data_IF_903157150374
#
_entry.id   IF_903157150374
#
_cell.length_a   1.000
_cell.length_b   1.000
_cell.length_c   1.000
_cell.angle_alpha   90.00
_cell.angle_beta   90.00
_cell.angle_gamma   90.00
#
_symmetry.space_group_name_H-M   'P 1'
#
loop_
_entity.id
_entity.type
_entity.pdbx_description
1 polymer ?
#
# COMPACT_ATOMS: atom_id res chain seq x y z
N UNK A 1 22.81 25.02 47.19
CA UNK A 1 24.09 24.10 47.06
C UNK A 1 24.49 23.89 45.51
N UNK A 2 25.45 24.35 45.21
CA UNK A 2 25.75 24.67 43.97
C UNK A 2 26.63 23.45 43.16
N UNK A 3 26.11 23.50 41.99
CA UNK A 3 26.10 22.24 40.81
C UNK A 3 27.24 22.14 40.53
N UNK A 4 28.42 23.32 40.74
CA UNK A 4 29.92 23.20 40.26
C UNK A 4 30.46 22.76 41.33
N UNK A 5 30.09 22.03 42.77
CA UNK A 5 31.30 21.25 43.39
C UNK A 5 30.76 19.58 43.30
N UNK A 6 30.23 19.39 42.27
CA UNK A 6 29.75 18.10 42.18
C UNK A 6 30.31 17.51 40.96
N UNK A 7 30.80 18.12 39.90
CA UNK A 7 31.85 17.81 38.57
C UNK A 7 33.23 17.14 39.35
N UNK A 8 33.92 17.67 40.03
CA UNK A 8 35.50 16.53 40.61
C UNK A 8 35.52 15.15 41.11
N UNK A 9 33.81 15.01 41.56
CA UNK A 9 33.84 14.69 42.57
C UNK A 9 33.04 12.58 41.78
N UNK A 10 31.93 13.21 40.49
CA UNK A 10 31.79 12.18 39.34
C UNK A 10 33.14 11.73 38.89
N UNK A 11 34.00 13.08 38.88
CA UNK A 11 35.36 12.54 37.66
C UNK A 11 36.13 11.36 38.80
N UNK A 12 36.43 11.75 39.36
CA UNK A 12 36.84 10.75 40.43
C UNK A 12 36.50 9.68 40.71
N UNK A 13 35.15 9.27 40.76
CA UNK A 13 34.29 8.20 41.03
C UNK A 13 34.26 7.38 39.33
N UNK A 14 34.20 8.26 38.12
CA UNK A 14 34.68 7.52 37.18
C UNK A 14 36.25 7.21 36.69
N UNK A 15 37.27 7.82 37.17
CA UNK A 15 38.40 7.29 37.02
C UNK A 15 38.42 6.07 37.96
N UNK A 16 38.11 5.92 39.20
CA UNK A 16 38.33 4.97 40.12
C UNK A 16 37.60 3.55 39.91
N UNK A 17 36.56 3.65 39.09
CA UNK A 17 36.24 2.80 38.32
C UNK A 17 35.40 2.24 37.08
N UNK A 18 37.10 2.80 36.18
CA UNK A 18 37.70 2.64 34.59
C UNK A 18 37.41 0.79 34.64
N UNK A 19 36.49 0.93 33.44
CA UNK A 19 36.68 -0.98 33.10
C UNK A 19 36.03 -1.94 33.39
N UNK A 20 35.03 -1.43 34.73
CA UNK A 20 33.95 -2.38 35.42
C UNK A 20 32.56 -2.35 34.83
N UNK A 21 33.12 -3.31 33.78
CA UNK A 21 31.52 -4.25 33.20
C UNK A 21 30.39 -4.65 34.46
N UNK A 22 29.40 -3.90 34.31
CA UNK A 22 28.69 -4.56 35.66
C UNK A 22 27.33 -4.47 34.73
N UNK A 23 26.72 -5.70 34.92
CA UNK A 23 25.88 -6.23 34.58
C UNK A 23 24.13 -5.78 34.60
N UNK A 24 23.64 -5.27 33.99
CA UNK A 24 22.41 -4.70 34.22
C UNK A 24 21.71 -5.41 33.53
N UNK A 25 20.82 -6.13 35.20
CA UNK A 25 19.21 -6.78 34.42
C UNK A 25 18.66 -6.62 33.59
N UNK A 26 18.59 -7.06 31.80
CA UNK A 26 17.46 -6.34 30.77
C UNK A 26 18.01 -5.15 29.98
N UNK A 27 19.65 -5.02 30.09
CA UNK A 27 20.36 -3.73 29.58
C UNK A 27 21.85 -4.73 28.35
N UNK A 28 22.41 -5.82 28.89
CA UNK A 28 23.56 -6.07 28.57
C UNK A 28 24.37 -5.50 29.26
N UNK A 29 26.12 -5.34 29.09
CA UNK A 29 26.82 -5.39 29.58
C UNK A 29 27.62 -3.67 28.99
N UNK A 30 27.08 -2.75 30.01
CA UNK A 30 27.71 -1.15 29.92
C UNK A 30 29.35 -0.92 30.50
N UNK A 31 29.45 -0.42 29.52
CA UNK A 31 31.18 0.05 29.58
C UNK A 31 31.05 1.77 29.90
N UNK A 32 31.47 1.90 30.65
CA UNK A 32 31.85 3.55 31.10
C UNK A 32 32.46 4.45 30.69
N UNK A 33 32.57 5.25 29.82
CA UNK A 33 33.28 5.92 29.10
C UNK A 33 32.59 7.10 28.97
N UNK A 34 33.81 8.61 29.48
CA UNK A 34 34.00 9.89 29.89
C UNK A 34 32.86 10.91 29.32
N UNK A 35 31.82 10.63 28.28
CA UNK A 35 30.72 11.62 28.37
C UNK A 35 29.47 11.08 27.38
N UNK A 36 29.38 9.16 26.99
CA UNK A 36 28.39 9.03 26.85
C UNK A 36 27.96 7.92 27.42
N UNK A 37 27.07 7.28 28.39
CA UNK A 37 26.60 6.22 28.34
C UNK A 37 25.56 5.98 27.29
N UNK A 38 26.09 5.27 26.28
CA UNK A 38 25.46 4.36 24.97
C UNK A 38 24.78 3.44 25.94
N UNK A 39 23.77 3.58 26.72
CA UNK A 39 22.64 2.36 26.50
C UNK A 39 22.18 1.94 25.50
N UNK A 40 23.24 1.07 24.40
CA UNK A 40 22.47 0.52 23.40
C UNK A 40 21.54 -0.39 23.72
N UNK A 41 20.39 0.38 24.09
CA UNK A 41 19.15 -0.49 24.04
C UNK A 41 18.70 -0.74 23.06
N UNK A 42 18.30 -2.44 22.67
CA UNK A 42 17.93 -3.12 21.91
C UNK A 42 16.10 -2.64 21.49
N UNK A 43 15.55 -1.42 22.58
CA UNK A 43 14.63 -0.80 21.73
C UNK A 43 14.38 0.43 21.39
N UNK A 44 15.34 1.33 21.44
CA UNK A 44 16.20 2.40 20.85
C UNK A 44 16.44 2.24 19.15
N UNK A 45 17.09 0.72 19.00
CA UNK A 45 17.11 0.96 17.40
C UNK A 45 16.01 0.37 16.92
N UNK A 46 15.17 -0.40 17.48
CA UNK A 46 13.98 -0.67 17.06
C UNK A 46 12.65 0.03 16.78
N UNK A 47 12.56 1.17 17.72
CA UNK A 47 12.04 2.62 17.42
C UNK A 47 12.93 3.74 16.41
N UNK A 48 14.09 3.64 16.11
CA UNK A 48 14.73 4.66 15.20
C UNK A 48 14.51 3.84 14.17
N UNK A 49 14.75 2.72 13.50
CA UNK A 49 14.31 1.63 12.13
C UNK A 49 12.78 1.75 12.12
N UNK A 50 11.84 1.51 12.79
CA UNK A 50 10.93 1.26 12.33
C UNK A 50 10.30 3.44 11.88
N UNK A 51 10.40 4.38 12.83
CA UNK A 51 10.31 5.53 11.90
C UNK A 51 10.80 5.73 10.74
N UNK A 52 12.10 5.38 10.27
CA UNK A 52 12.67 5.56 9.12
C UNK A 52 11.98 5.23 8.10
N UNK A 53 11.52 3.38 8.34
CA UNK A 53 10.80 2.75 7.64
C UNK A 53 10.02 2.73 7.32
N UNK A 54 8.71 3.63 8.01
CA UNK A 54 7.50 4.80 7.78
C UNK A 54 7.12 5.74 6.86
N UNK A 55 8.68 7.00 7.45
CA UNK A 55 8.62 7.34 6.44
C UNK A 55 9.24 7.56 5.09
N UNK A 56 9.86 6.05 4.60
CA UNK A 56 10.17 6.30 3.59
C UNK A 56 8.95 4.91 2.89
N UNK A 57 8.64 4.44 3.47
CA UNK A 57 7.12 3.74 2.76
C UNK A 57 6.06 4.59 2.34
N UNK A 58 6.15 5.72 2.88
CA UNK A 58 4.51 6.52 3.35
C UNK A 58 5.17 7.32 2.08
N UNK A 59 6.18 7.73 1.78
CA UNK A 59 6.80 8.62 0.50
C UNK A 59 6.64 7.92 -0.10
N UNK A 60 6.85 6.76 -0.44
CA UNK A 60 6.88 5.91 -1.74
C UNK A 60 5.66 5.66 -1.98
N UNK A 61 4.91 5.05 -1.54
CA UNK A 61 2.79 5.15 -1.45
C UNK A 61 2.67 6.65 -1.67
N UNK A 62 2.87 7.66 -1.97
CA UNK A 62 2.26 8.66 -2.33
C UNK A 62 2.13 8.80 -3.55
N UNK A 63 2.65 8.34 -4.53
CA UNK A 63 2.78 8.47 -6.06
C UNK A 63 1.65 7.29 -6.56
N UNK A 64 1.81 6.27 -5.83
CA UNK A 64 0.78 4.89 -6.55
C UNK A 64 -0.28 5.43 -6.44
N UNK A 65 -0.80 6.35 -4.82
CA UNK A 65 -2.19 6.81 -4.06
C UNK A 65 -2.67 7.06 -5.53
N UNK A 66 -2.03 8.07 -5.83
CA UNK A 66 -2.56 9.69 -7.05
C UNK A 66 -2.66 8.65 -8.15
N UNK A 67 -2.16 7.74 -9.17
CA UNK A 67 -2.04 6.76 -9.59
C UNK A 67 -3.68 6.24 -10.19
N UNK A 68 -3.55 5.48 -8.86
CA UNK A 68 -4.77 4.87 -8.30
C UNK A 68 -6.21 6.16 -8.93
N UNK A 69 -6.35 6.63 -8.22
CA UNK A 69 -6.93 7.76 -8.19
C UNK A 69 -7.52 8.48 -9.91
N UNK A 70 -6.40 8.40 -10.38
CA UNK A 70 -6.69 8.80 -12.10
C UNK A 70 -6.60 7.81 -12.72
N UNK A 71 -6.04 6.51 -13.03
CA UNK A 71 -6.80 5.37 -13.51
C UNK A 71 -8.22 4.79 -13.22
N UNK A 72 -8.50 5.39 -11.92
CA UNK A 72 -10.13 5.34 -11.08
C UNK A 72 -11.15 5.85 -12.68
N UNK A 73 -10.83 7.12 -12.93
CA UNK A 73 -11.50 8.14 -13.69
C UNK A 73 -10.95 7.77 -14.93
N UNK A 74 -9.85 6.87 -15.68
CA UNK A 74 -9.63 6.56 -17.33
C UNK A 74 -10.82 5.13 -17.39
N UNK A 75 -10.80 4.79 -16.20
CA UNK A 75 -11.85 3.17 -16.22
C UNK A 75 -13.07 3.70 -16.40
N UNK A 76 -13.67 4.58 -16.16
CA UNK A 76 -14.50 4.98 -15.79
C UNK A 76 -14.99 5.39 -16.89
N UNK A 77 -14.30 6.37 -17.56
CA UNK A 77 -14.20 7.02 -19.03
C UNK A 77 -14.42 6.08 -19.65
N UNK A 78 -13.82 4.98 -20.13
CA UNK A 78 -13.35 4.16 -20.90
C UNK A 78 -14.78 3.43 -20.82
N UNK A 79 -15.38 3.11 -19.85
CA UNK A 79 -16.44 2.15 -19.44
C UNK A 79 -17.82 2.81 -20.07
N UNK A 80 -18.08 4.30 -19.79
CA UNK A 80 -19.00 5.24 -20.30
C UNK A 80 -18.66 4.91 -21.78
N UNK A 81 -17.33 5.14 -22.79
CA UNK A 81 -17.29 4.85 -24.30
C UNK A 81 -17.77 4.01 -24.79
N UNK A 82 -17.66 2.54 -23.68
CA UNK A 82 -18.20 1.27 -24.42
C UNK A 82 -19.67 1.25 -24.11
N UNK A 83 -20.26 1.90 -23.01
CA UNK A 83 -21.58 1.79 -23.33
C UNK A 83 -22.14 3.24 -24.45
N UNK A 84 -21.77 3.60 -24.62
CA UNK A 84 -22.27 4.83 -25.75
C UNK A 84 -22.02 3.37 -26.92
N UNK A 85 -21.78 2.74 -27.29
CA UNK A 85 -21.15 1.99 -28.46
C UNK A 85 -22.56 1.24 -27.94
N UNK A 86 -22.49 0.69 -27.51
CA UNK A 86 -23.26 -0.62 -27.03
C UNK A 86 -24.97 -0.01 -26.49
N UNK A 87 -25.11 1.44 -26.98
CA UNK A 87 -26.74 1.99 -26.93
C UNK A 87 -27.59 1.52 -27.55
N UNK A 88 -27.35 0.86 -28.96
CA UNK A 88 -28.21 0.38 -29.87
C UNK A 88 -28.74 -1.12 -29.74
N UNK A 89 -27.93 -1.96 -28.98
CA UNK A 89 -27.96 -3.55 -28.34
C UNK A 89 -28.99 -3.64 -27.02
N UNK A 90 -28.43 -2.64 -26.61
CA UNK A 90 -29.42 -2.43 -24.98
C UNK A 90 -30.79 -1.90 -25.50
N UNK A 91 -30.90 -1.03 -26.11
CA UNK A 91 -32.03 -0.79 -26.75
C UNK A 91 -33.17 -1.72 -27.46
N UNK A 92 -32.41 -2.73 -28.49
CA UNK A 92 -33.13 -4.30 -28.73
C UNK A 92 -33.76 -4.89 -27.55
N UNK A 93 -32.84 -5.33 -26.83
CA UNK A 93 -33.14 -5.88 -25.25
C UNK A 93 -34.37 -5.43 -24.68
N UNK A 94 -33.87 -4.05 -24.23
CA UNK A 94 -35.12 -3.87 -23.83
C UNK A 94 -36.40 -3.49 -24.86
N UNK A 95 -36.36 -3.63 -25.58
CA UNK A 95 -37.81 -3.68 -26.93
C UNK A 95 -38.31 -5.00 -27.10
N UNK A 96 -37.57 -6.08 -26.30
CA UNK A 96 -37.60 -7.85 -26.37
C UNK A 96 -38.51 -7.79 -24.54
N UNK A 97 -38.50 -6.76 -24.17
CA UNK A 97 -39.01 -7.22 -22.53
C UNK A 97 -38.00 -7.12 -21.82
N UNK A 98 -36.36 -6.67 -21.76
CA UNK A 98 -35.62 -7.16 -20.22
C UNK A 98 -35.90 -5.48 -19.62
N UNK A 99 -35.96 -6.04 -18.62
CA UNK A 99 -35.86 -5.07 -17.63
C UNK A 99 -34.76 -4.22 -17.62
N UNK A 100 -34.76 -2.84 -17.20
CA UNK A 100 -34.00 -1.75 -16.94
C UNK A 100 -32.44 -2.46 -15.21
N UNK A 101 -33.25 -3.15 -15.01
CA UNK A 101 -32.73 -4.19 -13.71
C UNK A 101 -32.20 -5.35 -13.79
N UNK A 102 -32.74 -6.16 -14.86
CA UNK A 102 -31.94 -7.29 -15.38
C UNK A 102 -30.99 -6.60 -16.21
N UNK A 103 -30.49 -5.43 -17.31
CA UNK A 103 -29.44 -5.07 -17.95
C UNK A 103 -28.33 -5.04 -16.61
N UNK A 104 -28.98 -3.94 -15.47
CA UNK A 104 -28.11 -3.45 -14.44
C UNK A 104 -27.05 -4.89 -13.66
N UNK A 105 -27.78 -5.83 -13.92
CA UNK A 105 -27.33 -7.32 -13.05
C UNK A 105 -26.04 -7.81 -14.37
N UNK A 106 -26.46 -7.98 -15.66
CA UNK A 106 -25.69 -8.32 -16.30
C UNK A 106 -24.20 -7.39 -16.47
N UNK A 107 -24.46 -6.11 -16.56
CA UNK A 107 -23.39 -4.87 -16.45
C UNK A 107 -22.73 -5.52 -15.51
N UNK A 108 -23.02 -5.44 -14.19
CA UNK A 108 -22.12 -5.57 -13.01
C UNK A 108 -21.56 -7.21 -12.76
N UNK A 109 -22.36 -8.49 -13.86
CA UNK A 109 -21.55 -9.56 -14.08
C UNK A 109 -20.54 -9.46 -14.73
N UNK A 110 -20.53 -8.70 -16.08
CA UNK A 110 -19.66 -8.40 -16.75
C UNK A 110 -17.94 -7.77 -16.35
N UNK A 111 -18.60 -6.80 -15.23
CA UNK A 111 -17.33 -5.93 -14.22
C UNK A 111 -17.11 -6.66 -13.23
N UNK A 112 -17.90 -7.93 -13.00
CA UNK A 112 -16.89 -8.78 -11.78
C UNK A 112 -16.08 -9.66 -12.23
N UNK A 113 -16.58 -10.45 -13.15
CA UNK A 113 -15.45 -11.07 -13.97
C UNK A 113 -14.29 -10.32 -14.30
N UNK A 114 -14.70 -9.16 -14.87
CA UNK A 114 -13.29 -8.14 -15.24
C UNK A 114 -12.83 -8.19 -14.25
N UNK A 115 -13.20 -7.49 -13.14
CA UNK A 115 -12.84 -6.94 -12.11
C UNK A 115 -12.06 -8.36 -11.34
N UNK A 116 -12.60 -9.22 -10.78
CA UNK A 116 -11.49 -10.62 -10.97
C UNK A 116 -10.39 -10.78 -11.14
N UNK A 117 -10.86 -11.06 -13.01
CA UNK A 117 -9.44 -11.68 -13.77
C UNK A 117 -8.35 -10.27 -13.57
N UNK A 118 -8.96 -8.92 -13.98
CA UNK A 118 -7.44 -8.00 -13.26
C UNK A 118 -7.12 -8.23 -12.17
N UNK A 119 -7.79 -8.49 -10.95
CA UNK A 119 -6.98 -8.47 -9.70
C UNK A 119 -6.13 -9.98 -9.54
N UNK A 120 -6.58 -10.97 -9.85
CA UNK A 120 -5.68 -12.00 -10.72
C UNK A 120 -4.21 -11.51 -11.15
N UNK A 121 -4.65 -11.17 -12.15
CA UNK A 121 -3.23 -10.60 -13.00
C UNK A 121 -2.61 -9.53 -12.17
N UNK A 122 -3.26 -8.58 -11.60
CA UNK A 122 -2.31 -7.84 -10.36
C UNK A 122 -1.94 -8.13 -9.74
N UNK A 123 -1.70 -9.46 -9.16
CA UNK A 123 -1.36 -10.17 -7.73
C UNK A 123 -0.53 -10.74 -8.00
N UNK A 124 -0.53 -11.56 -9.49
CA UNK A 124 0.74 -12.41 -9.82
C UNK A 124 1.68 -11.38 -10.58
N UNK A 125 1.44 -10.39 -11.42
CA UNK A 125 2.47 -9.42 -11.65
C UNK A 125 2.88 -8.52 -10.02
N UNK A 126 2.82 -8.36 -9.35
CA UNK A 126 2.74 -7.67 -8.03
C UNK A 126 3.67 -8.86 -7.70
N UNK A 127 2.89 -10.43 -7.37
CA UNK A 127 4.62 -11.10 -6.80
C UNK A 127 5.57 -11.01 -7.35
N UNK A 128 5.73 -11.19 -8.84
CA UNK A 128 6.76 -11.44 -9.60
C UNK A 128 7.33 -10.17 -9.16
N UNK A 129 6.93 -9.33 -9.68
CA UNK A 129 7.75 -7.87 -9.73
C UNK A 129 8.30 -7.48 -8.20
N UNK A 130 7.86 -7.83 -7.23
CA UNK A 130 8.34 -7.97 -5.83
C UNK A 130 9.19 -9.17 -6.29
N UNK A 131 9.53 -10.45 -6.18
CA UNK A 131 9.99 -11.27 -5.96
C UNK A 131 11.62 -10.83 -7.04
N UNK A 132 11.48 -10.45 -8.14
CA UNK A 132 12.62 -9.80 -9.11
C UNK A 132 13.21 -8.51 -8.51
N UNK A 133 12.37 -7.63 -7.99
CA UNK A 133 12.92 -6.13 -7.47
C UNK A 133 14.38 -7.02 -6.17
N UNK A 134 13.67 -8.00 -5.56
CA UNK A 134 14.22 -8.41 -4.77
C UNK A 134 15.36 -9.08 -4.92
N UNK A 135 15.24 -10.38 -6.12
CA UNK A 135 16.32 -11.09 -6.51
C UNK A 135 17.65 -9.47 -7.17
N UNK A 136 17.21 -8.75 -8.19
CA UNK A 136 18.03 -7.76 -8.35
C UNK A 136 18.14 -6.65 -7.63
N UNK A 137 17.82 -6.52 -6.08
CA UNK A 137 18.27 -5.88 -5.16
C UNK A 137 20.12 -6.55 -4.50
N UNK A 138 19.47 -8.10 -4.44
CA UNK A 138 20.58 -8.58 -3.64
C UNK A 138 21.83 -8.84 -4.60
N UNK A 139 21.80 -8.98 -6.11
CA UNK A 139 22.99 -8.54 -7.23
C UNK A 139 23.78 -7.43 -7.12
N UNK A 140 22.64 -6.02 -7.30
CA UNK A 140 23.17 -4.65 -7.58
C UNK A 140 23.85 -4.49 -6.40
N UNK A 141 23.65 -4.82 -5.33
CA UNK A 141 24.55 -4.29 -3.65
C UNK A 141 25.88 -4.73 -3.62
N UNK A 142 26.32 -3.25 -4.17
CA UNK A 142 28.29 -3.88 -3.75
C UNK A 142 28.65 -4.28 -2.74
N UNK A 143 28.25 -4.19 -1.71
CA UNK A 143 27.98 -5.28 -0.23
C UNK A 143 27.53 -6.14 0.05
N UNK A 144 27.68 -7.35 -0.90
CA UNK A 144 27.50 -8.44 -1.01
C UNK A 144 26.67 -9.41 0.33
N UNK A 145 25.25 -9.67 0.04
CA UNK A 145 25.19 -10.58 0.28
C UNK A 145 24.64 -10.64 1.64
N UNK A 146 23.93 -9.32 2.41
CA UNK A 146 23.16 -9.48 3.67
C UNK A 146 21.77 -9.79 3.09
N UNK A 147 21.75 -11.53 3.46
CA UNK A 147 20.80 -12.15 3.17
C UNK A 147 19.22 -11.55 3.60
N UNK A 148 18.54 -11.15 2.75
CA UNK A 148 17.40 -9.98 2.71
C UNK A 148 16.50 -11.43 2.86
N UNK A 149 15.90 -11.46 4.08
CA UNK A 149 14.75 -12.25 4.42
C UNK A 149 13.36 -12.29 3.67
N UNK A 150 13.24 -12.06 2.51
CA UNK A 150 11.77 -11.99 2.00
C UNK A 150 10.88 -12.32 2.50
N UNK A 151 10.08 -11.31 3.79
CA UNK A 151 8.85 -11.81 3.96
C UNK A 151 8.14 -11.15 3.44
N UNK A 152 7.00 -11.75 2.49
CA UNK A 152 5.83 -11.00 2.50
C UNK A 152 4.82 -11.14 2.77
N UNK A 153 4.31 -9.72 2.97
CA UNK A 153 3.36 -9.14 4.14
C UNK A 153 2.08 -9.65 3.84
N UNK A 154 1.59 -11.13 4.13
CA UNK A 154 0.08 -11.15 3.86
C UNK A 154 -0.97 -10.46 3.54
N UNK A 155 -0.87 -9.96 4.89
CA UNK A 155 -1.95 -9.03 5.33
C UNK A 155 -2.69 -7.74 4.32
N UNK A 156 -1.34 -7.13 4.15
CA UNK A 156 -1.06 -6.18 3.04
C UNK A 156 -1.76 -6.61 1.73
N UNK A 157 -1.27 -7.64 1.00
CA UNK A 157 -1.71 -8.19 0.19
C UNK A 157 -3.10 -8.57 0.38
N UNK A 158 -3.54 -9.06 0.92
CA UNK A 158 -5.52 -9.34 1.00
C UNK A 158 -5.85 -8.06 1.42
N UNK A 159 -5.62 -6.67 1.60
CA UNK A 159 -6.02 -5.43 1.95
C UNK A 159 -6.14 -4.85 0.64
N UNK A 160 -5.03 -5.18 0.13
CA UNK A 160 -4.72 -4.52 -1.67
C UNK A 160 -5.51 -5.18 -2.67
N UNK A 161 -6.29 -6.57 -2.08
CA UNK A 161 -6.75 -6.76 -3.37
C UNK A 161 -8.02 -6.36 -2.75
N UNK A 162 -8.51 -6.21 -1.55
CA UNK A 162 -9.98 -6.31 -1.09
C UNK A 162 -10.19 -4.36 -1.72
N UNK A 163 -9.20 -3.58 -1.19
CA UNK A 163 -9.38 -2.30 -2.16
C UNK A 163 -9.17 -2.25 -3.58
N UNK A 164 -8.60 -2.96 -4.26
CA UNK A 164 -8.41 -3.22 -5.83
C UNK A 164 -9.60 -3.94 -6.62
N UNK A 165 -10.65 -4.69 -5.98
CA UNK A 165 -11.53 -5.33 -6.10
C UNK A 165 -12.87 -4.06 -5.63
N UNK A 166 -13.03 -3.52 -4.57
CA UNK A 166 -13.72 -2.37 -4.26
C UNK A 166 -13.92 -1.15 -5.18
N UNK A 167 -12.72 -0.81 -5.81
CA UNK A 167 -12.11 0.31 -6.49
C UNK A 167 -12.63 -0.01 -8.01
N UNK A 168 -12.89 -1.48 -8.18
CA UNK A 168 -12.97 -2.11 -9.46
C UNK A 168 -14.57 -1.58 -9.88
N UNK A 169 -15.51 -2.72 -8.90
CA UNK A 169 -16.53 -2.13 -8.18
C UNK A 169 -17.12 -0.85 -8.63
N UNK A 170 -16.77 -0.01 -8.06
CA UNK A 170 -17.44 1.06 -7.72
C UNK A 170 -16.51 2.34 -9.00
N UNK A 171 -16.07 1.23 -9.81
CA UNK A 171 -15.62 2.19 -11.24
C UNK A 171 -16.69 1.48 -12.03
N UNK A 172 -16.98 0.52 -12.22
CA UNK A 172 -18.29 0.14 -12.61
C UNK A 172 -19.66 0.34 -12.27
N UNK A 173 -19.60 0.80 -11.14
CA UNK A 173 -21.13 1.80 -10.72
C UNK A 173 -21.78 3.01 -11.68
N UNK A 174 -20.92 3.48 -11.65
CA UNK A 174 -21.31 4.66 -12.33
C UNK A 174 -21.56 4.47 -13.75
N UNK A 175 -20.79 3.46 -14.96
CA UNK A 175 -21.85 3.27 -15.88
C UNK A 175 -22.92 2.44 -15.58
N UNK A 176 -22.84 1.72 -14.81
CA UNK A 176 -24.06 0.87 -14.75
C UNK A 176 -25.21 1.24 -14.60
N UNK A 177 -24.99 2.88 -13.24
CA UNK A 177 -26.21 3.43 -13.13
C UNK A 177 -26.84 4.36 -14.40
N UNK A 178 -25.73 4.77 -15.11
CA UNK A 178 -26.24 5.19 -16.38
C UNK A 178 -26.72 4.96 -17.54
N UNK A 179 -26.58 3.41 -17.27
CA UNK A 179 -26.92 2.77 -18.51
C UNK A 179 -28.51 2.61 -18.07
N UNK A 180 -29.01 2.36 -16.69
CA UNK A 180 -29.88 2.27 -15.68
C UNK A 180 -31.06 3.73 -16.24
N UNK A 181 -30.20 4.83 -16.06
CA UNK A 181 -31.24 6.21 -16.13
C UNK A 181 -31.26 6.82 -17.46
N UNK A 182 -30.82 5.93 -18.50
CA UNK A 182 -30.88 6.14 -19.93
C UNK A 182 -32.33 6.17 -20.35
N UNK A 183 -33.23 6.91 -20.48
CA UNK A 183 -34.53 6.78 -21.18
C UNK A 183 -34.68 6.40 -22.26
N UNK A 184 -34.83 5.58 -23.12
CA UNK A 184 -35.19 5.34 -24.91
C UNK A 184 -35.62 6.48 -25.22
N UNK A 185 -37.22 7.63 -24.87
CA UNK A 185 -37.39 8.41 -25.67
C UNK A 185 -36.70 9.28 -26.21
N UNK A 186 -35.39 10.15 -25.43
CA UNK A 186 -34.40 10.82 -26.11
C UNK A 186 -34.01 10.83 -27.04
N UNK A 187 -33.78 9.59 -27.76
CA UNK A 187 -33.03 9.03 -28.71
C UNK A 187 -33.75 8.89 -30.12
N UNK A 188 -35.01 9.40 -30.49
CA UNK A 188 -36.04 9.18 -31.03
C UNK A 188 -36.32 10.48 -31.55
N UNK A 189 -35.78 11.89 -30.62
CA UNK A 189 -35.80 13.48 -30.93
C UNK A 189 -34.79 13.83 -31.45
N UNK A 190 -33.54 13.30 -31.74
CA UNK A 190 -32.57 13.83 -32.48
C UNK A 190 -32.34 13.34 -33.95
N UNK A 191 -33.50 12.96 -34.46
CA UNK A 191 -33.27 12.24 -36.25
C UNK A 191 -34.07 13.57 -36.56
#
# INVERSE_FOLDING_TARGET
VSQESLLPSFQALAEANRGQSFPVVGGGEGIVGQESVQITSTASLHQSIMGRTETIVSGMLRMPKLLLWIMSLAVANTALASIRVRRREMGIMRAVGLSGSALFRLLLGEAAVTGFAATLLSLGYGIFSGVCSAQMATHLTFFGGMGWNFALPWPAIVQGLLLTLSICLAAALVPAIIARCTSPLKLLQEQ
#
